data_IF_195028880681
#
_entry.id   IF_195028880681
#
_cell.length_a   1.000
_cell.length_b   1.000
_cell.length_c   1.000
_cell.angle_alpha   90.00
_cell.angle_beta   90.00
_cell.angle_gamma   90.00
#
_symmetry.space_group_name_H-M   'P 1'
#
loop_
_entity.id
_entity.type
_entity.pdbx_description
1 polymer ?
#
# COMPACT_ATOMS: atom_id res chain seq x y z
N UNK A 1 -23.17 18.42 9.64
CA UNK A 1 -21.72 18.12 9.27
C UNK A 1 -21.59 17.70 8.27
N UNK A 2 -21.16 17.38 6.91
CA UNK A 2 -21.24 16.87 5.93
C UNK A 2 -20.15 15.70 6.11
N UNK A 3 -20.98 14.71 6.53
CA UNK A 3 -19.74 13.19 7.11
C UNK A 3 -19.23 12.94 5.65
N UNK A 4 -17.70 12.38 5.43
CA UNK A 4 -17.67 12.02 3.97
C UNK A 4 -15.85 13.09 3.30
N UNK A 5 -15.23 12.11 2.64
CA UNK A 5 -14.34 12.66 1.75
C UNK A 5 -14.38 12.15 0.29
N UNK A 6 -13.93 12.69 -0.49
CA UNK A 6 -13.45 12.42 -2.28
C UNK A 6 -12.77 10.46 -1.96
N UNK A 7 -13.17 10.08 -2.66
CA UNK A 7 -12.72 8.69 -3.02
C UNK A 7 -11.45 8.99 -3.67
N UNK A 8 -9.88 8.37 -4.03
CA UNK A 8 -9.00 8.83 -4.06
C UNK A 8 -8.23 7.61 -5.14
N UNK A 9 -7.52 7.44 -6.31
CA UNK A 9 -7.13 6.25 -6.69
C UNK A 9 -5.47 7.12 -7.20
N UNK A 10 -4.47 6.05 -7.58
CA UNK A 10 -3.04 6.51 -7.89
C UNK A 10 -3.04 5.74 -9.34
N UNK A 11 -2.74 6.29 -10.39
CA UNK A 11 -2.42 5.93 -11.43
C UNK A 11 -1.15 5.17 -11.57
N UNK A 12 -1.14 3.88 -11.65
CA UNK A 12 -0.22 2.51 -11.56
C UNK A 12 0.76 2.29 -12.93
N UNK A 13 0.38 3.31 -13.61
CA UNK A 13 1.31 3.63 -15.31
C UNK A 13 2.15 4.41 -14.69
N UNK A 14 2.18 5.58 -13.98
CA UNK A 14 3.32 6.48 -13.18
C UNK A 14 4.29 5.84 -13.44
N UNK A 15 6.25 6.78 -13.57
CA UNK A 15 7.02 6.42 -12.99
C UNK A 15 7.48 5.71 -11.71
N UNK A 16 6.65 6.61 -10.86
CA UNK A 16 6.63 6.36 -9.52
C UNK A 16 5.98 5.18 -9.20
N UNK A 17 4.80 4.58 -9.60
CA UNK A 17 4.40 3.45 -9.35
C UNK A 17 5.19 2.16 -9.89
N UNK A 18 6.20 2.63 -11.06
CA UNK A 18 6.61 1.20 -11.64
C UNK A 18 7.90 1.43 -11.04
N UNK A 19 8.36 2.42 -10.59
CA UNK A 19 9.35 2.25 -9.60
C UNK A 19 9.08 1.01 -8.09
N UNK A 20 8.21 1.76 -7.30
CA UNK A 20 7.74 1.05 -6.42
C UNK A 20 7.64 -0.77 -6.70
N UNK A 21 6.54 -0.45 -7.93
CA UNK A 21 6.39 -2.21 -8.11
C UNK A 21 7.61 -2.87 -8.28
N UNK A 22 8.72 -2.51 -9.20
CA UNK A 22 10.21 -3.07 -9.38
C UNK A 22 10.60 -3.55 -7.91
N UNK A 23 10.89 -2.38 -7.02
CA UNK A 23 11.65 -2.42 -5.71
C UNK A 23 10.58 -3.90 -5.08
N UNK A 24 9.40 -4.08 -5.07
CA UNK A 24 8.58 -4.59 -4.31
C UNK A 24 8.95 -6.28 -5.19
N UNK A 25 8.89 -6.41 -6.42
CA UNK A 25 8.91 -7.80 -7.36
C UNK A 25 10.27 -8.14 -6.42
N UNK A 26 11.78 -7.49 -6.32
CA UNK A 26 12.63 -7.91 -5.74
C UNK A 26 12.85 -8.58 -4.59
N UNK A 27 11.97 -8.32 -4.07
CA UNK A 27 11.51 -8.95 -2.29
C UNK A 27 10.51 -10.32 -2.47
N UNK A 28 9.40 -9.84 -3.34
CA UNK A 28 7.89 -10.92 -3.55
C UNK A 28 7.82 -11.71 -4.48
N UNK A 29 9.09 -11.67 -5.63
CA UNK A 29 8.68 -12.08 -6.63
C UNK A 29 7.84 -11.45 -7.60
N UNK A 30 7.94 -11.86 -8.89
CA UNK A 30 7.47 -11.31 -10.25
C UNK A 30 5.37 -11.24 -10.37
N UNK A 31 4.90 -12.11 -9.29
CA UNK A 31 3.58 -12.18 -9.19
C UNK A 31 3.26 -11.71 -8.14
N UNK A 32 2.94 -9.85 -8.01
CA UNK A 32 2.10 -9.58 -7.54
C UNK A 32 1.19 -8.64 -7.65
N UNK A 33 -0.14 -8.44 -6.16
CA UNK A 33 -1.38 -7.72 -7.17
C UNK A 33 -1.10 -5.96 -6.88
N UNK A 34 -1.36 -5.44 -8.30
CA UNK A 34 -1.24 -4.06 -8.09
C UNK A 34 -3.03 -3.63 -8.71
N UNK A 35 -2.90 -2.72 -7.07
CA UNK A 35 -4.10 -1.75 -7.60
C UNK A 35 -4.34 -0.52 -7.63
N UNK A 36 -5.12 0.25 -8.39
CA UNK A 36 -5.07 1.64 -7.82
C UNK A 36 -6.15 2.09 -6.92
N UNK A 37 -6.63 1.15 -6.04
CA UNK A 37 -7.12 1.58 -5.20
C UNK A 37 -7.47 0.31 -4.29
N UNK A 38 -7.96 1.00 -2.91
CA UNK A 38 -8.13 -0.40 -1.28
C UNK A 38 -9.95 0.03 -1.55
N UNK A 39 -10.26 -1.06 -0.98
CA UNK A 39 -11.43 -1.27 -0.28
C UNK A 39 -12.10 -0.28 1.15
N UNK A 40 -10.78 0.23 1.60
CA UNK A 40 -10.73 1.07 2.65
C UNK A 40 -11.06 2.21 2.63
N UNK A 41 -11.12 2.97 3.51
CA UNK A 41 -11.49 4.63 3.69
C UNK A 41 -9.97 5.46 4.35
N UNK A 42 -9.18 6.33 3.84
CA UNK A 42 -8.02 6.90 4.31
C UNK A 42 -8.39 8.08 3.67
N UNK A 43 -8.14 9.77 4.27
CA UNK A 43 -8.22 10.64 3.94
C UNK A 43 -7.06 11.26 2.76
N UNK A 44 -6.68 10.41 1.76
CA UNK A 44 -5.59 10.31 0.98
C UNK A 44 -5.81 11.83 0.59
N UNK A 45 -7.22 12.23 -0.05
CA UNK A 45 -7.38 13.62 -0.93
C UNK A 45 -6.40 14.45 -0.19
N UNK A 46 -5.89 14.37 1.01
CA UNK A 46 -5.27 15.78 1.57
C UNK A 46 -3.68 15.79 1.01
N UNK A 47 -3.14 14.77 0.39
CA UNK A 47 -1.72 14.49 -0.21
C UNK A 47 -1.87 14.66 -1.57
N UNK A 48 -3.09 14.74 -2.46
CA UNK A 48 -3.10 15.34 -3.91
C UNK A 48 -2.92 16.82 -4.13
N UNK A 49 -2.72 17.44 -3.48
CA UNK A 49 -1.92 18.85 -3.54
C UNK A 49 -0.42 18.57 -3.57
N UNK A 50 -0.38 17.49 -3.22
CA UNK A 50 1.70 17.88 -3.05
C UNK A 50 1.98 17.10 -4.53
N UNK A 51 1.39 17.24 -5.95
CA UNK A 51 1.88 16.59 -7.21
C UNK A 51 2.44 15.06 -7.12
N UNK A 52 2.29 14.46 -5.95
CA UNK A 52 2.86 13.28 -5.78
C UNK A 52 2.08 12.04 -5.40
N UNK A 53 2.39 10.87 -6.41
CA UNK A 53 1.40 9.94 -5.95
C UNK A 53 1.38 9.44 -4.50
N UNK A 54 0.50 8.86 -4.18
CA UNK A 54 0.17 8.50 -3.32
C UNK A 54 0.29 6.98 -3.36
N UNK A 55 1.07 5.89 -2.71
CA UNK A 55 0.98 4.26 -3.01
C UNK A 55 1.40 3.73 -1.40
N UNK A 56 0.09 2.80 -1.64
CA UNK A 56 0.15 1.90 -0.43
C UNK A 56 0.78 0.83 -0.33
N UNK A 57 1.21 0.07 0.55
CA UNK A 57 2.72 -0.53 0.57
C UNK A 57 1.77 -2.11 1.50
N UNK A 58 2.06 -3.13 1.07
CA UNK A 58 1.65 -4.32 2.19
C UNK A 58 2.06 -4.67 3.08
N UNK A 59 1.22 -4.47 4.85
CA UNK A 59 2.15 -4.43 5.92
C UNK A 59 1.84 -5.64 6.36
N UNK A 60 1.20 -6.18 6.46
CA UNK A 60 0.05 -7.23 7.19
C UNK A 60 -0.43 -8.72 6.22
N UNK A 61 -0.82 -9.87 6.93
CA UNK A 61 -1.21 -10.54 6.72
C UNK A 61 -3.07 -10.39 6.08
N UNK A 62 -3.25 -11.15 4.85
CA UNK A 62 -4.85 -11.05 4.36
C UNK A 62 -6.13 -11.15 5.25
N UNK A 63 -5.26 -12.08 6.31
CA UNK A 63 -6.24 -12.76 7.76
C UNK A 63 -5.86 -11.58 8.99
N UNK A 64 -5.14 -10.50 8.55
CA UNK A 64 -4.69 -10.02 10.17
C UNK A 64 -6.25 -9.31 11.10
N UNK A 65 -7.74 -9.57 10.23
CA UNK A 65 -8.88 -9.09 11.25
C UNK A 65 -8.36 -8.06 11.84
N UNK A 66 -7.95 -6.68 11.09
CA UNK A 66 -8.42 -5.60 11.47
C UNK A 66 -9.78 -4.83 11.71
N UNK A 67 -9.55 -4.17 13.26
CA UNK A 67 -11.11 -3.88 13.53
C UNK A 67 -11.77 -4.70 13.71
N UNK A 68 -11.23 -5.70 14.06
CA UNK A 68 -12.27 -7.09 14.63
C UNK A 68 -11.34 -8.05 15.77
N UNK A 69 -12.23 -8.85 16.53
CA UNK A 69 -11.62 -9.97 17.27
C UNK A 69 -10.17 -10.33 16.91
N UNK A 70 -9.46 -10.71 17.73
CA UNK A 70 -7.86 -11.74 17.52
C UNK A 70 -7.18 -10.85 16.33
N UNK A 71 -6.95 -9.84 16.16
CA UNK A 71 -6.07 -8.78 15.12
C UNK A 71 -4.78 -9.64 15.51
N UNK A 72 -4.09 -9.85 14.15
CA UNK A 72 -3.18 -10.39 14.35
C UNK A 72 -2.14 -10.35 12.84
N UNK A 73 -0.80 -10.35 13.24
CA UNK A 73 0.35 -10.30 12.41
C UNK A 73 1.41 -10.98 12.33
N UNK A 74 1.41 -11.93 11.52
CA UNK A 74 2.37 -13.47 11.40
C UNK A 74 4.37 -12.28 10.90
N UNK A 75 4.83 -13.36 11.89
CA UNK A 75 6.12 -12.10 12.03
C UNK A 75 6.86 -12.30 10.45
N UNK A 76 6.14 -13.83 9.65
CA UNK A 76 6.75 -13.76 8.21
C UNK A 76 6.46 -11.88 7.41
N UNK A 77 5.71 -11.76 7.30
CA UNK A 77 5.04 -10.60 7.08
C UNK A 77 5.32 -9.23 7.57
N UNK A 78 5.59 -9.29 9.25
CA UNK A 78 6.30 -7.97 9.39
C UNK A 78 7.93 -7.95 8.69
N UNK A 79 8.58 -9.17 8.81
CA UNK A 79 9.86 -8.67 8.24
C UNK A 79 9.98 -8.80 6.68
N UNK A 80 8.86 -9.39 5.67
CA UNK A 80 9.03 -9.19 4.76
C UNK A 80 8.30 -7.83 4.19
N UNK A 81 7.40 -6.34 5.22
CA UNK A 81 7.39 -5.40 5.38
C UNK A 81 8.51 -4.76 5.30
N UNK A 82 9.77 -5.32 6.46
CA UNK A 82 10.85 -4.66 6.35
C UNK A 82 11.59 -4.60 4.96
N UNK A 83 11.90 -5.66 4.61
CA UNK A 83 12.54 -5.80 3.40
C UNK A 83 11.76 -4.68 2.09
N UNK A 84 10.05 -5.29 1.75
CA UNK A 84 9.53 -4.19 1.21
C UNK A 84 9.87 -2.68 1.35
N UNK A 85 10.53 -2.25 2.36
CA UNK A 85 10.37 -0.53 2.66
C UNK A 85 12.20 -0.58 2.19
N UNK A 86 12.40 -1.33 2.81
CA UNK A 86 14.37 -1.60 2.46
C UNK A 86 14.84 -1.21 0.96
N UNK A 87 13.66 -2.20 -0.08
CA UNK A 87 14.31 -2.21 -1.15
C UNK A 87 13.75 -0.62 -1.96
N UNK A 88 12.98 -0.04 -1.37
CA UNK A 88 12.81 1.77 -2.39
C UNK A 88 14.02 2.41 -1.57
N UNK A 89 15.26 1.98 -1.33
CA UNK A 89 16.47 2.57 -0.62
C UNK A 89 17.36 1.92 -1.47
N UNK A 90 17.87 0.82 -2.02
CA UNK A 90 18.53 0.41 -3.14
C UNK A 90 18.32 1.08 -4.58
#
# INVERSE_FOLDING_TARGET
MKAGFPATKTDMSSKEAEFVINALKSVCGEEIAVLPTEGGSLPLYLFEQNEQPVIGLPTSNYDCRQHTYDENLQLKYFFRAIEIFASLFE
#
